data_IF_859623659027
#
_entry.id   IF_859623659027
#
_cell.length_a   1.000
_cell.length_b   1.000
_cell.length_c   1.000
_cell.angle_alpha   90.00
_cell.angle_beta   90.00
_cell.angle_gamma   90.00
#
_symmetry.space_group_name_H-M   'P 1'
#
loop_
_entity.id
_entity.type
_entity.pdbx_description
1 polymer ?
#
# COMPACT_ATOMS: atom_id res chain seq x y z
N UNK A 1 10.59 6.23 4.49
CA UNK A 1 9.91 5.68 3.05
C UNK A 1 10.84 6.08 1.98
N UNK A 2 11.49 4.89 1.86
CA UNK A 2 12.41 4.92 0.66
C UNK A 2 11.54 4.67 -0.59
N UNK A 3 12.59 4.86 -2.25
CA UNK A 3 11.56 4.50 -3.28
C UNK A 3 12.59 2.58 -3.23
N UNK A 4 11.06 1.50 -3.89
CA UNK A 4 11.39 0.71 -4.04
C UNK A 4 12.21 0.09 -5.45
N UNK A 5 13.52 -0.79 -4.92
CA UNK A 5 14.70 -0.65 -6.07
C UNK A 5 15.06 -2.09 -6.27
N UNK A 6 14.32 -3.11 -5.92
CA UNK A 6 14.00 -4.26 -5.97
C UNK A 6 13.21 -4.90 -6.43
N UNK A 7 11.48 -4.48 -6.77
CA UNK A 7 10.38 -5.19 -6.90
C UNK A 7 9.89 -6.04 -5.51
N UNK A 8 8.77 -6.13 -5.21
CA UNK A 8 8.44 -7.20 -4.09
C UNK A 8 6.92 -7.14 -4.17
N UNK A 9 6.11 -7.96 -3.21
CA UNK A 9 4.76 -8.10 -3.14
C UNK A 9 4.58 -6.92 -2.04
N UNK A 10 3.19 -5.97 -2.81
CA UNK A 10 2.33 -4.48 -1.56
C UNK A 10 1.84 -5.67 -0.40
N UNK A 11 2.10 -5.17 0.74
CA UNK A 11 1.82 -5.52 1.88
C UNK A 11 0.45 -5.34 1.99
N UNK A 12 -0.02 -4.54 1.37
CA UNK A 12 -1.83 -3.79 1.47
C UNK A 12 -2.42 -4.87 0.63
N UNK A 13 -2.33 -4.87 -0.72
CA UNK A 13 -2.63 -5.97 -1.85
C UNK A 13 -2.60 -7.19 -2.00
N UNK A 14 -1.22 -7.72 -2.10
CA UNK A 14 -0.45 -8.42 -2.21
C UNK A 14 0.21 -8.68 -3.84
N UNK A 15 -0.01 -8.05 -4.49
CA UNK A 15 0.40 -7.11 -5.57
C UNK A 15 1.35 -7.53 -5.96
N UNK A 16 2.15 -8.34 -6.85
CA UNK A 16 3.32 -7.94 -7.31
C UNK A 16 3.65 -6.31 -7.76
N UNK A 17 4.87 -5.71 -7.41
CA UNK A 17 5.21 -4.40 -7.41
C UNK A 17 6.58 -4.28 -8.04
N UNK A 18 6.77 -3.61 -9.46
CA UNK A 18 7.85 -3.89 -10.07
C UNK A 18 8.99 -2.49 -9.23
N UNK A 19 10.33 -2.72 -9.65
CA UNK A 19 11.21 -2.08 -9.66
C UNK A 19 10.97 -0.61 -9.86
N UNK A 20 10.85 0.46 -8.77
CA UNK A 20 10.79 1.88 -8.61
C UNK A 20 8.96 2.02 -8.70
N UNK A 21 8.45 1.14 -8.53
CA UNK A 21 7.30 1.15 -8.02
C UNK A 21 6.90 0.99 -6.54
N UNK A 22 6.18 1.86 -6.34
CA UNK A 22 6.22 2.17 -4.48
C UNK A 22 6.91 2.44 -3.85
N UNK A 23 6.80 2.13 -2.38
CA UNK A 23 7.94 2.36 -1.46
C UNK A 23 7.82 1.58 -0.06
N UNK A 24 9.06 1.65 -0.30
CA UNK A 24 10.03 0.67 1.21
C UNK A 24 9.53 1.41 2.47
N UNK A 25 8.32 0.59 3.38
CA UNK A 25 8.24 1.02 4.48
C UNK A 25 8.80 0.37 5.58
N UNK A 26 9.54 -0.29 5.47
CA UNK A 26 10.26 -0.72 6.49
C UNK A 26 11.74 -1.15 5.98
N UNK A 27 12.78 -0.34 5.74
CA UNK A 27 14.16 -0.60 5.08
C UNK A 27 14.92 -1.60 6.30
N UNK A 28 15.43 -2.86 6.37
CA UNK A 28 16.11 -3.89 6.84
C UNK A 28 15.37 -5.06 7.58
N UNK A 29 13.92 -5.25 7.28
CA UNK A 29 12.75 -6.54 8.09
C UNK A 29 12.45 -6.75 6.87
N UNK A 30 13.13 -6.89 5.77
CA UNK A 30 12.46 -7.60 5.15
C UNK A 30 11.85 -6.99 3.70
N UNK A 31 12.14 -5.89 3.33
CA UNK A 31 12.29 -4.80 2.72
C UNK A 31 10.44 -5.10 1.99
N UNK A 32 9.76 -4.71 3.04
CA UNK A 32 8.02 -4.48 2.93
C UNK A 32 7.74 -3.27 1.96
N UNK A 33 7.09 -3.63 0.59
CA UNK A 33 6.33 -2.90 -0.58
C UNK A 33 5.09 -2.19 -0.09
N UNK A 34 4.96 -1.24 -0.10
CA UNK A 34 3.70 -0.67 -0.18
C UNK A 34 3.35 0.25 -1.77
N UNK A 35 2.53 -0.33 -2.29
CA UNK A 35 2.54 -0.10 -3.80
C UNK A 35 1.32 1.67 -3.75
N UNK A 36 1.59 2.52 -4.88
CA UNK A 36 1.57 3.68 -4.87
C UNK A 36 -0.19 3.67 -4.67
N UNK A 37 -0.67 2.48 -5.10
CA UNK A 37 -2.32 2.88 -4.88
C UNK A 37 -2.49 2.85 -3.40
N UNK A 38 -2.11 1.20 -2.83
CA UNK A 38 -2.52 1.39 -1.48
C UNK A 38 -1.92 2.58 -0.24
N UNK A 39 -0.95 3.14 -1.17
CA UNK A 39 -0.50 4.40 -0.29
C UNK A 39 -1.30 5.64 -0.79
N UNK A 40 -2.02 5.50 -1.52
CA UNK A 40 -2.70 6.87 -1.79
C UNK A 40 -4.38 6.55 -1.16
N UNK A 41 -4.87 5.53 -1.19
CA UNK A 41 -6.31 4.79 -0.62
C UNK A 41 -5.68 5.31 0.93
N UNK A 42 -5.29 4.45 1.85
CA UNK A 42 -4.72 4.96 2.97
C UNK A 42 -4.42 6.05 3.54
N UNK A 43 -3.76 6.86 2.60
CA UNK A 43 -3.77 8.60 2.89
C UNK A 43 -5.07 9.54 2.76
N UNK A 44 -5.57 9.24 1.63
CA UNK A 44 -6.56 8.84 1.12
C UNK A 44 -7.90 8.97 2.24
N UNK A 45 -8.05 7.78 3.02
CA UNK A 45 -8.88 7.47 4.19
C UNK A 45 -8.68 8.61 5.14
N UNK A 46 -7.25 8.24 5.76
CA UNK A 46 -7.05 8.91 6.72
C UNK A 46 -6.91 10.26 7.02
N UNK A 47 -7.19 10.70 5.93
CA UNK A 47 -7.54 12.15 5.56
C UNK A 47 -9.16 12.70 5.37
N UNK A 48 -9.73 12.04 5.32
CA UNK A 48 -11.13 11.80 4.86
C UNK A 48 -11.45 12.65 3.47
N UNK A 49 -10.56 12.08 2.87
CA UNK A 49 -10.44 12.61 0.84
C UNK A 49 -11.17 11.67 0.23
N UNK A 50 -10.91 10.29 0.85
CA UNK A 50 -11.74 8.97 0.49
C UNK A 50 -12.52 8.67 1.30
N UNK A 51 -14.06 8.50 0.80
CA UNK A 51 -15.18 7.66 1.83
C UNK A 51 -15.29 6.34 0.57
N UNK A 52 -15.36 5.31 1.69
CA UNK A 52 -16.22 4.37 1.58
C UNK A 52 -17.19 4.44 0.69
N UNK A 53 -17.80 4.10 -0.45
CA UNK A 53 -18.90 4.39 -0.63
C UNK A 53 -20.15 3.39 0.03
N UNK A 54 -19.36 2.59 0.50
CA UNK A 54 -20.11 1.57 0.68
C UNK A 54 -19.56 0.78 2.35
N UNK A 55 -20.81 0.98 3.36
CA UNK A 55 -20.07 0.00 4.66
C UNK A 55 -19.42 -1.63 4.12
N UNK A 56 -18.44 -1.58 4.41
CA UNK A 56 -17.50 -3.25 4.74
C UNK A 56 -19.09 -4.05 5.02
N UNK A 57 -19.85 -4.69 4.19
CA UNK A 57 -21.12 -5.41 4.74
C UNK A 57 -20.37 -7.13 4.34
N UNK A 58 -18.97 -6.99 5.52
CA UNK A 58 -18.91 -8.20 6.26
C UNK A 58 -19.65 -8.70 7.53
N UNK A 59 -20.52 -9.45 7.17
CA UNK A 59 -21.46 -10.16 8.43
C UNK A 59 -20.53 -11.70 8.70
N UNK A 60 -19.38 -11.68 9.16
CA UNK A 60 -19.33 -12.75 10.44
C UNK A 60 -18.24 -12.60 11.00
#
# INVERSE_FOLDING_TARGET
MQLNQFGALCIGCRQGVRERGGFIYSPGAGNHVLCLHCAYVECGESRGLIVPLLPDVGTD
#
